data_IF_104436173702
#
_entry.id   IF_104436173702
#
_cell.length_a   1.000
_cell.length_b   1.000
_cell.length_c   1.000
_cell.angle_alpha   90.00
_cell.angle_beta   90.00
_cell.angle_gamma   90.00
#
_symmetry.space_group_name_H-M   'P 1'
#
loop_
_entity.id
_entity.type
_entity.pdbx_description
1 polymer ?
#
# COMPACT_ATOMS: atom_id res chain seq x y z
N UNK A 1 -13.51 -5.65 -12.49
CA UNK A 1 -14.03 -5.99 -11.15
C UNK A 1 -12.67 -5.15 -10.29
N UNK A 2 -13.26 -4.10 -9.20
CA UNK A 2 -12.46 -3.32 -8.12
C UNK A 2 -12.66 -4.75 -7.15
N UNK A 3 -10.97 -5.19 -6.99
CA UNK A 3 -10.75 -6.51 -6.03
C UNK A 3 -11.45 -6.19 -4.36
N UNK A 4 -11.90 -7.61 -4.19
CA UNK A 4 -12.51 -7.81 -2.53
C UNK A 4 -11.85 -6.91 -1.31
N UNK A 5 -10.52 -6.79 -1.56
CA UNK A 5 -10.18 -5.96 -0.20
C UNK A 5 -9.78 -4.59 -0.80
N UNK A 6 -10.78 -3.61 -0.20
CA UNK A 6 -10.59 -2.26 -0.32
C UNK A 6 -10.44 -1.43 0.79
N UNK A 7 -9.30 -0.79 1.21
CA UNK A 7 -9.19 0.02 1.96
C UNK A 7 -9.34 1.50 2.07
N UNK A 8 -9.10 2.40 2.40
CA UNK A 8 -8.56 3.85 2.58
C UNK A 8 -7.46 4.04 3.18
N UNK A 9 -7.15 5.03 2.71
CA UNK A 9 -5.55 5.57 2.92
C UNK A 9 -5.76 7.11 2.48
N UNK A 10 -4.66 7.66 3.66
CA UNK A 10 -4.48 9.27 3.09
C UNK A 10 -3.19 8.78 2.60
N UNK A 11 -2.54 10.14 1.68
CA UNK A 11 -1.29 10.43 0.96
C UNK A 11 -0.37 11.01 2.41
N UNK A 12 0.57 10.72 2.83
CA UNK A 12 1.09 10.79 3.71
C UNK A 12 2.68 12.08 2.67
N UNK A 13 3.11 11.19 1.71
CA UNK A 13 4.39 11.59 1.06
C UNK A 13 4.03 10.89 -0.46
N UNK A 14 5.01 11.99 -1.31
CA UNK A 14 4.46 11.72 -2.77
C UNK A 14 5.95 11.62 -3.59
N UNK A 15 6.72 10.93 -4.05
CA UNK A 15 7.99 11.31 -4.19
C UNK A 15 8.12 10.64 -5.34
N UNK A 16 8.84 11.61 -6.54
CA UNK A 16 9.31 11.60 -7.76
C UNK A 16 10.84 10.84 -7.58
N UNK A 17 11.13 9.59 -8.03
CA UNK A 17 12.02 8.69 -8.43
C UNK A 17 12.08 7.99 -9.74
N UNK A 18 12.25 9.31 -10.82
CA UNK A 18 12.29 9.03 -11.96
C UNK A 18 11.42 7.95 -12.88
N UNK A 19 11.28 6.94 -13.00
CA UNK A 19 10.92 5.92 -13.80
C UNK A 19 9.55 5.55 -12.99
N UNK A 20 9.54 5.72 -11.57
CA UNK A 20 8.33 5.32 -10.44
C UNK A 20 7.97 6.39 -9.79
N UNK A 21 6.85 6.64 -9.21
CA UNK A 21 6.52 7.40 -7.85
C UNK A 21 6.26 6.52 -6.94
N UNK A 22 6.96 6.94 -5.68
CA UNK A 22 6.80 6.15 -4.35
C UNK A 22 5.57 7.23 -3.80
N UNK A 23 4.95 6.41 -3.42
CA UNK A 23 3.33 6.86 -2.63
C UNK A 23 3.82 6.17 -1.24
N UNK A 24 4.03 6.99 -0.05
CA UNK A 24 3.86 6.74 1.81
C UNK A 24 1.95 7.30 1.84
N UNK A 25 1.38 6.45 2.89
CA UNK A 25 0.06 6.46 3.18
C UNK A 25 -0.27 5.77 4.44
N UNK A 26 -0.96 6.78 5.24
CA UNK A 26 -1.30 6.37 6.54
C UNK A 26 -2.94 5.07 5.73
N UNK A 27 -3.01 4.02 6.54
CA UNK A 27 -3.75 3.11 6.21
C UNK A 27 -3.85 1.97 7.14
N UNK A 28 -5.41 2.25 8.03
CA UNK A 28 -5.46 0.95 9.20
C UNK A 28 -4.63 0.95 10.40
N UNK A 29 -4.50 2.32 10.20
CA UNK A 29 -3.38 2.94 11.28
C UNK A 29 -2.19 2.41 11.39
N UNK A 30 -1.58 2.11 10.46
CA UNK A 30 0.06 2.21 9.97
C UNK A 30 0.10 3.33 8.85
N UNK A 31 1.27 3.87 9.09
CA UNK A 31 1.70 5.20 8.53
C UNK A 31 2.96 4.41 7.98
N UNK A 32 3.41 3.43 7.22
CA UNK A 32 4.85 3.16 6.84
C UNK A 32 4.44 2.17 5.28
N UNK A 33 3.02 2.30 4.91
CA UNK A 33 2.57 1.41 3.68
C UNK A 33 2.86 2.49 2.55
N UNK A 34 3.53 1.93 2.13
CA UNK A 34 3.85 2.37 0.43
C UNK A 34 3.78 1.48 -0.25
N UNK A 35 2.90 1.97 -1.63
CA UNK A 35 2.55 2.07 -3.10
C UNK A 35 3.73 2.54 -3.88
N UNK A 36 4.03 1.70 -4.82
CA UNK A 36 4.89 2.35 -6.21
C UNK A 36 3.77 2.14 -7.16
N UNK A 37 3.76 3.73 -7.86
CA UNK A 37 3.00 3.98 -8.81
C UNK A 37 3.91 4.28 -10.15
N UNK A 38 3.47 3.23 -11.78
CA UNK A 38 4.25 3.64 -12.44
C UNK A 38 4.02 4.92 -13.36
N UNK A 39 4.84 5.79 -13.83
CA UNK A 39 5.27 7.30 -14.19
C UNK A 39 4.16 7.29 -14.96
N UNK A 40 3.87 5.90 -16.13
CA UNK A 40 2.47 6.01 -17.35
C UNK A 40 1.14 6.12 -16.66
N UNK A 41 0.72 5.63 -15.46
CA UNK A 41 -0.09 5.95 -14.93
C UNK A 41 -0.63 7.36 -14.41
N UNK A 42 0.23 8.16 -14.72
CA UNK A 42 0.22 9.80 -14.49
C UNK A 42 -1.44 10.36 -14.78
N UNK A 43 -2.48 9.61 -15.09
CA UNK A 43 -4.28 10.14 -15.13
C UNK A 43 -4.28 10.51 -13.73
N UNK A 44 -3.81 9.95 -12.54
CA UNK A 44 -4.64 10.61 -10.85
C UNK A 44 -3.59 11.63 -10.68
N UNK A 45 -3.72 13.02 -10.64
CA UNK A 45 -3.00 14.04 -9.88
C UNK A 45 -3.31 13.22 -8.65
N UNK A 46 -2.35 12.90 -7.65
CA UNK A 46 -2.48 12.64 -5.95
C UNK A 46 -1.51 13.57 -5.66
N UNK A 47 -1.79 14.25 -5.00
CA UNK A 47 -1.54 14.65 -3.85
C UNK A 47 -1.31 14.85 -2.56
N UNK A 48 -0.30 15.40 -1.98
CA UNK A 48 -0.42 14.77 -0.11
C UNK A 48 -1.41 15.54 0.65
N UNK A 49 -2.12 14.68 1.47
CA UNK A 49 -3.56 14.80 2.14
C UNK A 49 -4.37 13.96 1.38
N UNK A 50 -4.07 13.51 0.38
CA UNK A 50 -5.50 13.30 -0.32
C UNK A 50 -6.07 11.88 0.15
N UNK A 51 -7.10 11.64 0.12
CA UNK A 51 -7.96 10.39 0.05
C UNK A 51 -7.70 9.60 -0.74
N UNK A 52 -7.44 8.20 -0.75
CA UNK A 52 -7.40 6.95 -1.96
C UNK A 52 -8.11 5.87 -1.40
N UNK A 53 -8.91 5.71 -2.17
CA UNK A 53 -9.39 3.90 -1.75
C UNK A 53 -8.05 3.01 -2.70
N UNK A 54 -7.19 2.04 -2.16
CA UNK A 54 -6.36 1.44 -2.42
C UNK A 54 -7.54 -0.20 -2.46
N UNK A 55 -7.04 -0.75 -3.83
CA UNK A 55 -7.42 -2.20 -4.14
C UNK A 55 -5.78 -3.06 -4.44
N UNK A 56 -6.50 -4.11 -4.18
CA UNK A 56 -5.37 -5.24 -4.46
C UNK A 56 -5.97 -6.88 -4.62
N UNK A 57 -5.24 -7.35 -5.65
CA UNK A 57 -5.86 -8.72 -5.59
C UNK A 57 -5.28 -9.74 -4.69
N UNK A 58 -6.44 -10.45 -4.18
CA UNK A 58 -6.33 -11.76 -2.70
C UNK A 58 -4.54 -12.64 -3.36
N UNK A 59 -4.66 -12.75 -4.81
CA UNK A 59 -3.62 -13.59 -5.34
C UNK A 59 -2.11 -13.01 -5.11
N UNK A 60 -1.89 -11.64 -5.11
CA UNK A 60 -0.95 -11.11 -4.52
C UNK A 60 -0.95 -10.95 -3.40
N UNK A 61 -1.53 -11.40 -2.56
CA UNK A 61 -1.02 -10.90 -1.17
C UNK A 61 -0.20 -12.30 -0.90
N UNK A 62 1.35 -12.05 -0.51
CA UNK A 62 2.41 -12.81 0.08
C UNK A 62 1.92 -12.82 1.80
N UNK A 63 1.65 -13.57 2.39
CA UNK A 63 1.51 -13.81 3.90
C UNK A 63 3.12 -14.35 4.02
N UNK A 64 3.92 -13.67 5.17
CA UNK A 64 5.26 -14.24 5.54
C UNK A 64 4.97 -15.04 6.97
N UNK A 65 5.38 -16.00 6.96
CA UNK A 65 5.57 -17.54 7.69
C UNK A 65 5.52 -16.35 9.02
N UNK A 66 4.71 -16.16 10.38
CA UNK A 66 5.03 -15.87 11.68
C UNK A 66 5.94 -17.17 11.58
N UNK A 67 7.09 -16.11 12.48
CA UNK A 67 8.19 -16.62 13.05
C UNK A 67 7.53 -17.66 14.03
N UNK A 68 8.02 -18.97 13.87
CA UNK A 68 6.86 -19.99 15.39
C UNK A 68 7.66 -20.10 16.80
N UNK A 69 7.42 -19.14 17.57
CA UNK A 69 8.05 -18.79 18.82
C UNK A 69 8.19 -20.43 18.99
N UNK A 70 9.20 -21.35 19.26
CA UNK A 70 9.58 -22.76 19.78
C UNK A 70 9.06 -22.72 21.18
N UNK A 71 8.71 -21.33 21.81
CA UNK A 71 8.33 -21.70 23.59
C UNK A 71 6.84 -21.90 24.05
N UNK A 72 5.96 -21.58 22.78
CA UNK A 72 4.51 -21.77 22.89
C UNK A 72 3.90 -23.48 22.90
N UNK A 73 5.09 -24.24 22.16
CA UNK A 73 3.81 -25.48 22.50
C UNK A 73 4.79 -26.39 23.98
N UNK A 74 3.26 -26.49 24.80
CA UNK A 74 3.52 -27.09 25.67
C UNK A 74 2.77 -28.26 25.82
#
# INVERSE_FOLDING_TARGET
>A
KPGDNQVCGRVEEFIYLGDHIRVRLAVAGNHEFVVKVSNTQQRTSLSVGDQVQLCWAADDCRALDTLQDPSITS
#
